data_IF_215493272621
#
_entry.id   IF_215493272621
#
_cell.length_a   1.000
_cell.length_b   1.000
_cell.length_c   1.000
_cell.angle_alpha   90.00
_cell.angle_beta   90.00
_cell.angle_gamma   90.00
#
_symmetry.space_group_name_H-M   'P 1'
#
loop_
_entity.id
_entity.type
_entity.pdbx_description
1 polymer ?
#
# COMPACT_ATOMS: atom_id res chain seq x y z
N UNK A 1 5.89 3.45 -4.03
CA UNK A 1 6.61 3.01 -5.46
C UNK A 1 5.52 3.10 -5.98
N UNK A 2 5.19 3.82 -7.21
CA UNK A 2 4.53 3.70 -8.31
C UNK A 2 4.04 2.91 -9.31
N UNK A 3 3.41 2.94 -10.20
CA UNK A 3 3.19 1.64 -11.04
C UNK A 3 4.34 1.55 -12.04
N UNK A 4 4.33 2.33 -12.24
CA UNK A 4 5.87 2.41 -13.40
C UNK A 4 7.16 1.57 -12.62
N UNK A 5 7.79 2.51 -11.63
CA UNK A 5 8.55 1.87 -11.02
C UNK A 5 8.53 0.27 -10.54
N UNK A 6 6.79 -0.15 -9.99
CA UNK A 6 6.78 -1.52 -10.49
C UNK A 6 7.16 -2.50 -11.41
N UNK A 7 6.77 -2.29 -12.46
CA UNK A 7 6.94 -2.26 -14.07
C UNK A 7 8.73 -2.95 -13.71
N UNK A 8 9.38 -1.80 -13.52
CA UNK A 8 10.76 -1.74 -13.74
C UNK A 8 11.70 -3.16 -12.77
N UNK A 9 11.04 -3.22 -11.67
CA UNK A 9 11.22 -4.08 -10.44
C UNK A 9 11.42 -5.62 -11.09
N UNK A 10 9.81 -5.54 -12.16
CA UNK A 10 9.50 -6.85 -12.53
C UNK A 10 10.57 -7.67 -13.89
N UNK A 11 11.89 -6.37 -14.31
CA UNK A 11 12.55 -6.52 -15.21
C UNK A 11 13.71 -7.53 -14.53
N UNK A 12 13.78 -7.07 -12.99
CA UNK A 12 14.96 -6.67 -12.17
C UNK A 12 15.57 -8.07 -11.50
N UNK A 13 14.40 -9.25 -11.79
CA UNK A 13 14.60 -10.56 -10.84
C UNK A 13 14.58 -10.73 -9.15
N UNK A 14 14.36 -9.94 -8.52
CA UNK A 14 14.29 -10.04 -6.97
C UNK A 14 12.85 -10.01 -6.25
N UNK A 15 12.54 -10.55 -5.51
CA UNK A 15 11.79 -10.68 -4.57
C UNK A 15 11.64 -11.34 -3.17
N UNK A 16 11.40 -10.68 -2.08
CA UNK A 16 11.84 -10.75 -0.69
C UNK A 16 10.35 -10.96 -0.32
N UNK A 17 10.08 -12.34 0.12
CA UNK A 17 8.45 -12.85 1.11
C UNK A 17 8.53 -11.96 2.33
N UNK A 18 7.94 -11.41 2.71
CA UNK A 18 7.45 -10.87 3.50
C UNK A 18 5.83 -11.45 3.86
N UNK A 19 5.52 -11.61 5.15
CA UNK A 19 4.88 -12.97 5.61
C UNK A 19 3.09 -12.45 4.90
N UNK A 20 2.45 -13.29 4.29
CA UNK A 20 1.22 -13.45 3.62
C UNK A 20 -0.15 -13.40 4.33
N UNK A 21 -1.14 -12.84 4.31
CA UNK A 21 -2.76 -13.13 4.79
C UNK A 21 -3.48 -13.07 3.35
N UNK A 22 -4.45 -14.60 3.65
CA UNK A 22 -4.78 -14.46 2.04
C UNK A 22 -6.28 -14.15 1.87
N UNK A 23 -6.20 -13.22 0.66
CA UNK A 23 -7.67 -12.91 0.54
C UNK A 23 -8.09 -13.38 -0.70
N UNK A 24 -9.30 -13.56 -0.81
CA UNK A 24 -10.33 -13.96 -1.90
C UNK A 24 -11.08 -13.23 -2.53
N UNK A 25 -10.96 -13.03 -3.59
CA UNK A 25 -11.86 -11.31 -4.15
C UNK A 25 -12.28 -12.16 -5.57
N UNK A 26 -13.50 -11.55 -6.02
CA UNK A 26 -14.09 -11.47 -7.23
C UNK A 26 -13.75 -10.13 -8.19
N UNK A 27 -13.12 -10.20 -9.53
CA UNK A 27 -12.65 -9.49 -10.63
C UNK A 27 -13.78 -9.07 -11.29
N UNK A 28 -13.94 -7.97 -11.86
CA UNK A 28 -14.59 -7.44 -13.01
C UNK A 28 -14.14 -8.96 -14.19
N UNK A 29 -14.94 -9.65 -15.39
CA UNK A 29 -14.30 -10.00 -16.42
C UNK A 29 -13.37 -8.85 -17.10
N UNK A 30 -13.04 -7.40 -17.62
CA UNK A 30 -12.33 -6.60 -18.20
C UNK A 30 -10.95 -6.56 -17.69
N UNK A 31 -11.04 -6.52 -15.87
CA UNK A 31 -10.07 -6.64 -15.22
C UNK A 31 -9.05 -8.41 -15.01
N UNK A 32 -9.66 -9.04 -15.03
CA UNK A 32 -9.17 -10.25 -14.34
C UNK A 32 -8.26 -10.57 -16.51
N UNK A 33 -9.05 -10.22 -17.38
CA UNK A 33 -8.39 -10.24 -18.74
C UNK A 33 -6.83 -9.30 -18.46
N UNK A 34 -6.91 -8.21 -17.92
CA UNK A 34 -5.95 -7.42 -17.79
C UNK A 34 -4.76 -7.74 -16.90
N UNK A 35 -5.24 -8.27 -15.99
CA UNK A 35 -4.22 -9.80 -15.23
C UNK A 35 -3.44 -10.44 -15.66
N UNK A 36 -4.09 -11.94 -16.78
CA UNK A 36 -3.63 -12.80 -17.19
C UNK A 36 -2.82 -11.99 -18.66
N UNK A 37 -3.50 -10.99 -19.39
CA UNK A 37 -2.32 -10.34 -19.98
C UNK A 37 -0.96 -10.19 -19.46
N UNK A 38 -0.66 -9.10 -18.63
CA UNK A 38 0.31 -9.15 -18.00
C UNK A 38 0.88 -10.09 -17.30
N UNK A 39 0.47 -11.22 -16.80
CA UNK A 39 1.23 -12.76 -16.76
C UNK A 39 1.62 -13.45 -18.00
N UNK A 40 0.80 -13.24 -19.31
CA UNK A 40 1.49 -13.30 -20.91
C UNK A 40 2.65 -12.00 -20.63
N UNK A 41 2.76 -11.30 -20.44
CA UNK A 41 3.79 -10.41 -21.04
C UNK A 41 5.30 -10.73 -19.98
N UNK A 42 5.15 -11.03 -18.27
CA UNK A 42 5.69 -11.57 -16.89
C UNK A 42 5.91 -12.93 -16.93
N UNK A 43 6.13 -13.58 -17.43
CA UNK A 43 6.34 -14.84 -17.73
C UNK A 43 6.71 -15.81 -16.26
N UNK A 44 7.50 -14.91 -15.80
CA UNK A 44 8.24 -15.28 -14.42
C UNK A 44 7.27 -14.79 -13.07
N UNK A 45 6.25 -14.17 -13.59
CA UNK A 45 5.75 -14.13 -12.02
C UNK A 45 4.04 -14.21 -12.43
N UNK A 46 3.79 -14.93 -10.84
CA UNK A 46 2.28 -15.55 -10.59
C UNK A 46 1.32 -14.12 -10.63
N UNK A 47 -0.02 -15.05 -11.11
CA UNK A 47 -1.05 -13.39 -11.37
C UNK A 47 -1.29 -13.32 -9.66
N UNK A 48 -1.40 -13.98 -8.37
CA UNK A 48 -1.02 -13.73 -7.00
C UNK A 48 0.23 -13.03 -6.53
N UNK A 49 1.45 -12.66 -7.35
CA UNK A 49 2.44 -12.19 -7.17
C UNK A 49 2.39 -10.42 -8.17
N UNK A 50 1.60 -10.77 -9.22
CA UNK A 50 0.95 -9.39 -9.72
C UNK A 50 -0.03 -8.79 -9.24
N UNK A 51 -1.08 -9.24 -8.49
CA UNK A 51 -1.91 -8.83 -8.13
C UNK A 51 -1.65 -7.82 -6.57
N UNK A 52 -1.00 -9.21 -5.97
CA UNK A 52 -0.47 -8.06 -4.23
C UNK A 52 0.15 -7.21 -5.18
N UNK A 53 1.38 -7.08 -5.69
CA UNK A 53 2.30 -6.13 -6.08
C UNK A 53 1.32 -4.69 -6.45
N UNK A 54 0.59 -4.63 -7.30
CA UNK A 54 -0.54 -4.17 -7.72
C UNK A 54 -1.11 -2.95 -6.37
N UNK A 55 -1.87 -4.09 -5.58
CA UNK A 55 -2.42 -3.76 -4.09
C UNK A 55 -1.39 -3.04 -3.99
N UNK A 56 -0.37 -3.47 -3.24
CA UNK A 56 0.62 -2.47 -2.69
C UNK A 56 1.01 -1.49 -3.21
N UNK A 57 0.84 -1.23 -4.77
CA UNK A 57 0.88 -0.11 -5.57
C UNK A 57 0.09 0.95 -5.10
N UNK A 58 -1.40 0.45 -5.19
CA UNK A 58 -2.56 1.23 -5.27
C UNK A 58 -2.82 2.13 -3.88
N UNK A 59 -2.34 1.15 -2.74
CA UNK A 59 -2.69 1.57 -1.39
C UNK A 59 -1.65 2.54 -0.57
N UNK A 60 -0.10 2.63 -1.25
CA UNK A 60 0.66 3.75 -1.56
C UNK A 60 -0.08 4.66 -1.64
N UNK A 61 -0.66 4.83 -2.98
CA UNK A 61 -1.20 5.66 -4.09
C UNK A 61 -2.29 6.66 -3.28
N UNK A 62 -2.88 5.28 -2.35
CA UNK A 62 -4.03 5.97 -1.57
C UNK A 62 -3.35 6.72 -0.20
N UNK A 63 -2.25 6.24 0.19
CA UNK A 63 -2.02 7.04 1.37
C UNK A 63 -1.33 8.44 0.68
N UNK A 64 -0.79 8.37 -0.05
CA UNK A 64 -0.02 9.38 -0.45
C UNK A 64 -1.06 10.62 -0.84
N UNK A 65 -2.13 10.32 -1.53
CA UNK A 65 -3.64 11.15 -2.21
C UNK A 65 -4.55 11.56 -0.91
N UNK A 66 -4.11 10.87 0.34
CA UNK A 66 -4.99 11.58 1.59
C UNK A 66 -4.87 12.86 1.74
N UNK A 67 -6.04 13.58 1.35
CA UNK A 67 -5.97 15.01 2.16
C UNK A 67 -5.81 15.69 3.23
N UNK A 68 -4.17 16.98 3.30
CA UNK A 68 -4.55 17.17 4.92
C UNK A 68 -5.18 18.30 5.26
N UNK A 69 -6.14 17.91 6.28
CA UNK A 69 -6.46 19.45 6.45
C UNK A 69 -5.78 19.50 7.72
N UNK A 70 -5.66 20.99 8.10
CA UNK A 70 -5.34 21.95 9.22
C UNK A 70 -6.29 22.33 10.10
N UNK A 71 -5.55 21.46 11.27
CA UNK A 71 -6.24 22.25 12.39
C UNK A 71 -6.11 23.22 12.97
N UNK A 72 -6.46 23.82 14.28
CA UNK A 72 -6.63 24.94 15.05
C UNK A 72 -4.93 25.06 15.69
N UNK A 73 -4.51 23.41 16.21
CA UNK A 73 -3.46 23.45 17.17
C UNK A 73 -2.33 23.52 16.24
N UNK A 74 -1.05 24.22 16.98
CA UNK A 74 0.26 23.48 16.58
C UNK A 74 0.80 22.85 17.46
N UNK A 75 1.53 21.69 16.41
CA UNK A 75 1.80 20.46 17.35
C UNK A 75 3.33 20.07 16.99
N UNK A 76 4.37 21.52 15.96
CA UNK A 76 5.49 21.47 16.03
C UNK A 76 5.67 22.44 15.30
N UNK A 77 7.14 23.13 15.52
CA UNK A 77 7.64 24.30 14.52
C UNK A 77 8.58 23.55 13.62
N UNK A 78 8.93 24.05 12.33
CA UNK A 78 9.86 23.35 11.54
C UNK A 78 11.22 24.17 11.40
N UNK A 79 12.11 24.25 10.40
CA UNK A 79 13.34 24.89 10.61
C UNK A 79 13.62 25.89 10.63
N UNK A 80 12.08 26.38 9.87
CA UNK A 80 12.55 28.01 9.53
C UNK A 80 11.74 28.91 10.45
N UNK A 81 10.98 28.24 11.54
CA UNK A 81 10.63 28.80 12.69
C UNK A 81 9.08 29.06 12.25
N UNK A 82 8.11 28.42 11.28
CA UNK A 82 7.53 28.56 10.69
C UNK A 82 5.97 27.06 11.54
N UNK A 83 5.02 27.52 12.33
CA UNK A 83 4.11 26.70 12.62
C UNK A 83 3.46 25.52 12.00
N UNK A 84 3.97 24.36 12.57
CA UNK A 84 2.99 23.33 12.06
C UNK A 84 1.84 22.91 12.37
N UNK A 85 1.04 22.47 11.75
CA UNK A 85 -0.65 22.68 12.84
C UNK A 85 -0.89 21.22 12.15
N UNK A 86 -1.80 20.73 13.20
CA UNK A 86 -2.49 18.71 13.65
C UNK A 86 -3.01 18.91 11.76
N UNK A 87 -2.83 17.45 11.31
CA UNK A 87 -4.09 17.26 10.87
C UNK A 87 -5.38 16.95 11.29
N UNK A 88 -6.31 17.67 10.93
CA UNK A 88 -7.77 16.87 11.38
C UNK A 88 -8.64 15.96 10.48
N UNK A 89 -7.49 15.78 9.69
CA UNK A 89 -8.48 14.85 8.30
C UNK A 89 -8.68 13.25 8.59
N UNK A 90 -8.23 12.72 7.55
CA UNK A 90 -8.42 11.53 7.42
C UNK A 90 -7.75 10.41 7.56
N UNK A 91 -6.17 11.31 7.53
CA UNK A 91 -4.94 10.75 7.54
C UNK A 91 -4.83 10.11 9.06
N UNK A 92 -4.75 10.69 9.78
CA UNK A 92 -4.24 10.45 11.49
C UNK A 92 -5.39 9.17 11.73
N UNK A 93 -6.79 9.29 11.13
CA UNK A 93 -7.59 8.00 12.01
C UNK A 93 -6.98 6.46 11.34
N UNK A 94 -6.88 6.88 9.56
CA UNK A 94 -6.28 6.10 9.25
C UNK A 94 -4.90 5.15 9.15
N UNK A 95 -3.78 6.07 9.15
CA UNK A 95 -2.48 5.78 10.41
C UNK A 95 -2.48 4.91 11.96
N UNK A 96 -3.70 5.42 12.34
CA UNK A 96 -4.08 4.68 13.82
C UNK A 96 -4.10 2.80 12.83
N UNK A 97 -5.50 3.06 12.55
CA UNK A 97 -6.11 1.68 11.78
C UNK A 97 -5.20 0.93 11.42
N UNK A 98 -4.00 1.45 10.33
CA UNK A 98 -3.26 0.63 10.27
C UNK A 98 -2.36 0.72 10.49
N UNK A 99 -1.71 1.06 12.17
CA UNK A 99 -0.58 0.61 12.96
C UNK A 99 -1.91 -0.96 13.93
N UNK A 100 -3.57 -0.64 13.88
CA UNK A 100 -3.64 -1.51 15.18
C UNK A 100 -3.93 -2.91 14.15
N UNK A 101 -4.07 -2.79 13.26
CA UNK A 101 -4.30 -4.17 12.46
C UNK A 101 -2.82 -4.87 11.78
N UNK A 102 -1.81 -3.91 11.96
CA UNK A 102 -0.63 -4.83 11.51
C UNK A 102 -0.11 -5.15 13.05
N UNK A 103 -0.38 -4.78 13.95
CA UNK A 103 -0.16 -5.83 15.26
C UNK A 103 -1.12 -6.68 15.64
N UNK A 104 -1.95 -6.66 15.23
CA UNK A 104 -2.91 -8.29 15.37
C UNK A 104 -2.60 -8.66 14.42
N UNK A 105 -1.86 -8.71 13.01
CA UNK A 105 -1.56 -9.52 12.23
C UNK A 105 0.29 -10.17 12.94
N UNK A 106 0.76 -8.98 13.31
CA UNK A 106 2.01 -9.87 14.05
C UNK A 106 1.56 -10.91 15.33
N UNK A 107 0.93 -10.21 16.06
CA UNK A 107 0.21 -11.09 17.13
C UNK A 107 -0.43 -12.66 16.34
N UNK A 108 -1.31 -12.70 15.71
CA UNK A 108 -1.86 -13.85 15.15
C UNK A 108 -0.50 -14.45 14.51
N UNK A 109 0.55 -14.40 14.10
CA UNK A 109 1.45 -15.00 13.33
C UNK A 109 2.43 -15.43 14.94
N UNK A 110 2.50 -14.92 15.75
CA UNK A 110 3.17 -15.32 17.11
C UNK A 110 2.29 -16.79 17.68
N UNK A 111 1.20 -16.59 17.84
CA UNK A 111 0.36 -17.76 18.18
C UNK A 111 -0.76 -18.82 17.50
N UNK A 112 0.41 -18.79 16.01
CA UNK A 112 0.05 -19.81 15.29
C UNK A 112 1.58 -20.91 15.22
#
# INVERSE_FOLDING_TARGET
MNVRELMSTWESASHQNHGEEPYQIRLPLKDAARIEALTGLYPGLTRDEIMSQLIAVALDEVERQMPYKQGSRVVSVDELGDPLYEDVGLTPRYLQLRHQFAQNFQQKKKSA
#
